data_IF_613820220086
#
_entry.id   IF_613820220086
#
_cell.length_a   1.000
_cell.length_b   1.000
_cell.length_c   1.000
_cell.angle_alpha   90.00
_cell.angle_beta   90.00
_cell.angle_gamma   90.00
#
_symmetry.space_group_name_H-M   'P 1'
#
loop_
_entity.id
_entity.type
_entity.pdbx_description
1 polymer ?
#
# COMPACT_ATOMS: atom_id res chain seq x y z
N UNK A 1 -3.87 22.51 -0.45
CA UNK A 1 -2.58 23.69 -1.48
C UNK A 1 -1.90 22.61 -2.62
N UNK A 2 -1.13 23.51 -3.40
CA UNK A 2 -0.59 23.18 -4.22
C UNK A 2 0.78 21.82 -3.58
N UNK A 3 1.00 21.89 -2.51
CA UNK A 3 1.94 21.39 -1.76
C UNK A 3 1.57 19.83 -1.72
N UNK A 4 0.33 20.26 -1.16
CA UNK A 4 -0.36 18.53 -1.20
C UNK A 4 -0.56 17.66 -2.23
N UNK A 5 -0.87 18.62 -3.41
CA UNK A 5 -1.63 18.16 -4.41
C UNK A 5 0.10 17.07 -5.38
N UNK A 6 0.97 18.10 -5.21
CA UNK A 6 2.44 17.63 -5.47
C UNK A 6 2.65 16.57 -4.85
N UNK A 7 2.59 16.32 -3.50
CA UNK A 7 3.08 14.73 -2.67
C UNK A 7 2.01 13.75 -2.94
N UNK A 8 1.02 14.07 -3.15
CA UNK A 8 -0.23 12.92 -3.47
C UNK A 8 0.02 12.23 -5.13
N UNK A 9 0.28 13.18 -6.23
CA UNK A 9 0.94 12.99 -7.49
C UNK A 9 1.94 11.78 -7.10
N UNK A 10 3.19 12.15 -6.89
CA UNK A 10 4.12 11.33 -6.78
C UNK A 10 3.84 10.52 -5.78
N UNK A 11 2.58 10.02 -4.92
CA UNK A 11 2.64 8.67 -4.43
C UNK A 11 1.78 7.74 -5.20
N UNK A 12 1.04 8.23 -5.85
CA UNK A 12 0.06 7.25 -7.22
C UNK A 12 1.41 6.76 -7.93
N UNK A 13 0.14 5.38 -8.59
CA UNK A 13 0.77 4.61 -9.49
C UNK A 13 -0.37 4.35 -10.01
N UNK A 14 -0.24 4.01 -11.32
CA UNK A 14 -2.03 3.71 -12.01
C UNK A 14 -1.38 2.82 -13.15
N UNK A 15 -2.47 1.75 -13.39
CA UNK A 15 -1.86 0.75 -14.11
C UNK A 15 -2.91 0.99 -15.53
N UNK A 16 -2.57 0.87 -16.99
CA UNK A 16 -2.84 0.95 -18.22
C UNK A 16 -2.74 -0.31 -18.75
N UNK A 17 -3.84 -0.84 -19.23
CA UNK A 17 -4.14 -1.92 -20.40
C UNK A 17 -4.89 -0.83 -21.43
N UNK A 18 -4.45 -1.01 -22.93
CA UNK A 18 -4.62 -0.88 -24.17
C UNK A 18 -4.87 0.91 -24.00
N UNK A 19 -4.58 1.71 -23.24
CA UNK A 19 -5.17 3.06 -23.19
C UNK A 19 -6.10 3.69 -21.68
N UNK A 20 -6.38 1.99 -21.34
CA UNK A 20 -7.35 2.44 -20.00
C UNK A 20 -6.79 2.25 -19.03
N UNK A 21 -7.20 3.16 -18.05
CA UNK A 21 -6.83 2.65 -16.00
C UNK A 21 -7.35 1.35 -16.14
N UNK A 22 -6.70 0.51 -15.38
CA UNK A 22 -7.29 -0.89 -15.14
C UNK A 22 -6.91 -1.15 -13.76
N UNK A 23 -6.35 -0.01 -13.07
CA UNK A 23 -6.16 -0.07 -11.45
C UNK A 23 -5.26 0.89 -11.07
N UNK A 24 -4.95 1.03 -9.80
CA UNK A 24 -4.15 2.35 -8.70
C UNK A 24 -3.88 1.56 -7.51
N UNK A 25 -2.92 2.56 -7.33
CA UNK A 25 -2.44 2.16 -5.68
C UNK A 25 -1.15 3.34 -5.45
N UNK A 26 -1.66 3.86 -3.98
CA UNK A 26 -0.67 5.15 -3.52
C UNK A 26 0.47 4.12 -3.01
N UNK A 27 1.17 4.90 -2.21
CA UNK A 27 1.99 4.51 -1.36
C UNK A 27 1.99 6.26 -0.65
N UNK A 28 1.84 5.62 0.87
CA UNK A 28 2.18 7.11 1.78
C UNK A 28 3.34 6.92 2.67
N UNK A 29 3.79 7.58 2.49
CA UNK A 29 5.66 7.69 3.48
C UNK A 29 4.63 8.17 5.00
N UNK A 30 4.55 6.99 5.82
CA UNK A 30 4.14 7.00 7.17
C UNK A 30 5.56 7.96 8.01
N UNK A 31 6.97 7.00 8.01
CA UNK A 31 8.09 7.62 8.82
C UNK A 31 9.14 7.44 7.95
N UNK A 32 10.75 7.64 8.38
CA UNK A 32 11.71 7.52 7.81
C UNK A 32 12.10 6.39 7.02
N UNK A 33 11.14 5.45 7.60
CA UNK A 33 11.49 3.71 7.57
C UNK A 33 10.34 3.04 7.26
N UNK A 34 9.56 3.65 7.17
CA UNK A 34 7.66 2.91 7.12
C UNK A 34 6.62 3.94 5.64
N UNK A 35 6.47 2.80 4.77
CA UNK A 35 5.05 3.19 3.94
C UNK A 35 3.96 2.10 4.30
N UNK A 36 3.16 2.79 3.69
CA UNK A 36 1.94 2.13 3.86
C UNK A 36 1.29 2.02 2.00
N UNK A 37 0.79 0.88 1.80
CA UNK A 37 0.17 1.19 0.66
C UNK A 37 -1.17 0.85 1.04
N UNK A 38 -1.59 2.31 -0.03
CA UNK A 38 -3.27 2.78 -0.03
C UNK A 38 -3.75 2.62 -1.09
N UNK A 39 -5.43 2.61 -1.22
CA UNK A 39 -6.14 2.97 -2.68
C UNK A 39 -5.84 2.04 -3.62
N UNK A 40 -5.31 0.75 -3.00
CA UNK A 40 -5.14 -0.56 -4.08
C UNK A 40 -6.32 -0.91 -4.97
N UNK A 41 -6.64 -0.43 -5.99
CA UNK A 41 -7.91 -0.79 -6.52
C UNK A 41 -7.73 -1.40 -8.39
N UNK A 42 -8.04 -2.50 -8.51
CA UNK A 42 -8.25 -3.22 -9.87
C UNK A 42 -9.38 -3.10 -10.26
N UNK A 43 -9.55 -2.92 -11.84
CA UNK A 43 -10.99 -2.98 -12.54
C UNK A 43 -11.23 -4.41 -11.91
N UNK A 44 -12.68 -4.63 -11.95
CA UNK A 44 -13.44 -5.95 -11.74
C UNK A 44 -13.09 -7.07 -12.88
N UNK A 45 -12.59 -6.39 -14.05
CA UNK A 45 -12.68 -7.32 -15.66
C UNK A 45 -11.63 -7.64 -15.51
N UNK A 46 -10.73 -7.60 -14.62
CA UNK A 46 -9.25 -7.02 -14.80
C UNK A 46 -8.36 -8.30 -13.74
N UNK A 47 -9.08 -8.65 -12.71
CA UNK A 47 -9.10 -9.48 -11.74
C UNK A 47 -8.54 -10.46 -12.06
N UNK A 48 -7.55 -10.69 -11.25
CA UNK A 48 -6.47 -12.05 -12.07
C UNK A 48 -5.70 -12.18 -13.35
N UNK A 49 -5.41 -10.94 -13.88
CA UNK A 49 -4.14 -10.40 -14.98
C UNK A 49 -3.20 -9.86 -14.26
N UNK A 50 -3.25 -10.03 -13.30
CA UNK A 50 -1.93 -9.54 -12.41
C UNK A 50 -1.81 -8.20 -12.29
N UNK A 51 -2.63 -7.39 -12.48
CA UNK A 51 -2.44 -6.03 -12.29
C UNK A 51 -2.50 -5.55 -10.99
N UNK A 52 -2.93 -5.98 -9.72
CA UNK A 52 -2.29 -5.69 -8.46
C UNK A 52 -1.10 -6.04 -7.69
N UNK A 53 -0.67 -7.54 -8.50
CA UNK A 53 0.35 -7.72 -8.37
C UNK A 53 1.36 -6.54 -8.88
N UNK A 54 1.42 -6.49 -10.13
CA UNK A 54 2.74 -5.33 -10.40
C UNK A 54 2.38 -3.85 -10.10
N UNK A 55 0.91 -3.30 -9.42
CA UNK A 55 0.73 -2.21 -8.49
C UNK A 55 1.90 -2.40 -7.51
N UNK A 56 1.54 -3.44 -6.71
CA UNK A 56 2.22 -3.66 -5.48
C UNK A 56 3.61 -4.10 -5.44
N UNK A 57 4.37 -4.56 -6.65
CA UNK A 57 5.49 -4.97 -6.70
C UNK A 57 6.03 -3.47 -7.23
N UNK A 58 5.51 -2.80 -8.31
CA UNK A 58 5.91 -1.23 -8.43
C UNK A 58 6.17 -0.47 -6.76
N UNK A 59 5.14 -0.47 -5.81
CA UNK A 59 5.14 -0.03 -5.01
C UNK A 59 6.54 -0.01 -3.93
N UNK A 60 6.39 -1.27 -4.07
CA UNK A 60 7.77 -2.58 -2.91
C UNK A 60 8.72 -1.46 -3.79
N UNK A 61 9.18 -1.77 -4.64
CA UNK A 61 10.27 -0.85 -5.95
C UNK A 61 10.48 0.46 -5.31
N UNK A 62 9.30 1.44 -5.42
CA UNK A 62 9.47 2.65 -4.94
C UNK A 62 10.31 3.01 -3.77
N UNK A 63 9.28 2.10 -2.56
CA UNK A 63 9.98 2.04 -1.33
C UNK A 63 11.45 1.86 -1.15
N UNK A 64 12.28 0.92 -2.12
CA UNK A 64 13.03 0.49 -1.85
C UNK A 64 14.44 1.66 -2.42
N UNK A 65 13.57 2.32 -3.86
CA UNK A 65 14.61 3.41 -4.14
C UNK A 65 14.65 4.42 -3.28
N UNK A 66 13.94 4.99 -2.51
CA UNK A 66 13.14 6.16 -1.11
C UNK A 66 14.37 5.70 -0.16
N UNK A 67 14.98 4.72 0.38
CA UNK A 67 15.27 3.89 1.09
C UNK A 67 14.41 3.43 2.43
N UNK A 68 13.19 3.06 1.73
CA UNK A 68 12.23 2.85 3.13
C UNK A 68 12.29 1.27 3.10
N UNK A 69 12.49 0.93 4.55
CA UNK A 69 13.18 -0.70 4.54
C UNK A 69 11.63 -1.69 5.08
N UNK A 70 10.67 -1.18 5.52
CA UNK A 70 9.26 -1.65 5.83
C UNK A 70 7.82 -1.00 4.68
N UNK A 71 7.58 -1.77 4.44
CA UNK A 71 6.35 -1.17 4.02
C UNK A 71 5.06 -2.48 4.28
N UNK A 72 3.64 -1.55 4.48
CA UNK A 72 2.80 -2.45 5.29
C UNK A 72 1.59 -2.09 4.43
N UNK A 73 0.47 -3.01 4.85
CA UNK A 73 -0.82 -2.45 3.89
C UNK A 73 -2.28 -3.24 4.92
N UNK A 74 -3.14 -2.27 5.31
CA UNK A 74 -4.21 -2.96 6.07
C UNK A 74 -5.03 -3.23 4.30
N UNK A 75 -5.39 -4.50 4.75
CA UNK A 75 -6.39 -5.37 3.61
C UNK A 75 -7.45 -5.97 4.34
N UNK A 76 -8.72 -7.19 3.36
CA UNK A 76 -9.41 -7.84 3.51
C UNK A 76 -8.87 -8.99 3.01
N UNK A 77 -7.34 -8.94 1.94
CA UNK A 77 -7.07 -10.17 1.32
C UNK A 77 -5.87 -10.28 1.65
N UNK A 78 -5.14 -10.95 2.87
CA UNK A 78 -3.78 -11.21 3.53
C UNK A 78 -3.15 -12.08 2.30
N UNK A 79 -4.07 -13.18 1.88
CA UNK A 79 -3.76 -13.89 1.11
C UNK A 79 -3.31 -13.27 -0.37
N UNK A 80 -3.41 -12.68 -0.74
CA UNK A 80 -2.99 -11.59 -2.09
C UNK A 80 -1.21 -11.34 -1.57
N UNK A 81 -1.43 -10.49 -0.58
CA UNK A 81 -0.25 -9.98 -0.15
C UNK A 81 0.86 -10.92 0.42
N UNK A 82 0.41 -12.41 1.36
CA UNK A 82 1.23 -13.12 1.60
C UNK A 82 1.99 -13.85 0.14
N UNK A 83 1.69 -14.39 -0.68
CA UNK A 83 2.18 -14.35 -2.09
C UNK A 83 2.96 -13.83 -2.71
N UNK A 84 2.93 -12.03 -2.13
CA UNK A 84 4.07 -11.35 -2.61
C UNK A 84 5.10 -11.23 -1.21
N UNK A 85 4.95 -12.12 -0.37
CA UNK A 85 6.44 -11.61 0.57
C UNK A 85 5.88 -11.37 1.74
N UNK A 86 4.32 -10.80 2.13
CA UNK A 86 4.61 -9.76 3.22
C UNK A 86 3.97 -10.75 4.08
N UNK A 87 4.30 -10.34 5.70
CA UNK A 87 3.87 -11.29 6.90
C UNK A 87 2.33 -10.76 7.68
N UNK A 88 1.42 -11.65 8.08
CA UNK A 88 0.14 -11.12 8.64
C UNK A 88 0.73 -10.55 9.93
N UNK A 89 0.45 -9.17 10.56
CA UNK A 89 0.94 -9.17 12.14
C UNK A 89 -0.09 -8.37 12.68
N UNK A 90 0.16 -8.21 14.13
CA UNK A 90 -0.99 -7.29 14.71
C UNK A 90 -0.87 -6.12 14.50
N UNK A 91 -2.09 -5.08 14.36
CA UNK A 91 -2.47 -3.96 14.01
C UNK A 91 -1.37 -3.26 15.83
N UNK A 92 -1.56 -4.13 16.61
CA UNK A 92 -0.36 -2.89 17.68
C UNK A 92 0.70 -2.84 16.99
N UNK A 93 1.47 -3.34 16.12
CA UNK A 93 2.54 -3.46 16.09
C UNK A 93 3.18 -2.20 14.88
N UNK A 94 1.95 -1.63 14.89
CA UNK A 94 2.22 -0.55 13.77
C UNK A 94 2.50 0.29 14.27
N UNK A 95 3.07 1.44 14.09
CA UNK A 95 3.13 2.86 14.71
C UNK A 95 1.82 3.79 15.20
N UNK A 96 2.08 4.39 16.16
CA UNK A 96 0.83 5.00 16.93
C UNK A 96 -0.02 6.17 15.64
N UNK A 97 0.85 6.72 14.84
CA UNK A 97 0.44 7.03 13.61
C UNK A 97 -1.13 6.50 12.91
N UNK A 98 -0.67 5.27 12.73
CA UNK A 98 -1.57 4.52 12.10
C UNK A 98 -2.79 4.10 12.83
N UNK A 99 -2.72 4.11 14.00
CA UNK A 99 -3.72 4.03 15.13
C UNK A 99 -4.51 5.62 14.90
N UNK A 100 -4.25 6.47 14.88
CA UNK A 100 -4.90 7.69 14.98
C UNK A 100 -5.76 7.30 13.86
N UNK A 101 -5.29 7.21 12.68
CA UNK A 101 -5.67 7.35 11.06
C UNK A 101 -7.29 6.55 11.33
N UNK A 102 -6.80 4.77 12.09
CA UNK A 102 -7.40 4.34 12.22
C UNK A 102 -8.69 4.50 13.47
N UNK A 103 -8.73 5.15 14.21
CA UNK A 103 -9.43 6.11 14.97
C UNK A 103 -10.71 6.93 14.96
N UNK A 104 -9.88 7.41 13.42
CA UNK A 104 -10.58 8.36 12.68
C UNK A 104 -11.82 7.49 11.25
N UNK A 105 -11.60 6.11 11.67
CA UNK A 105 -12.04 5.21 10.80
C UNK A 105 -13.74 5.00 11.37
N UNK A 106 -14.41 5.09 10.37
CA UNK A 106 -15.84 4.64 11.17
C UNK A 106 -16.23 3.54 11.21
N UNK A 107 -14.89 2.56 10.37
CA UNK A 107 -14.85 0.98 11.16
C UNK A 107 -14.31 0.38 12.29
N UNK A 108 -13.59 1.53 12.31
CA UNK A 108 -12.78 1.00 14.04
C UNK A 108 -13.00 -0.04 14.70
N UNK A 109 -14.21 0.14 15.14
CA UNK A 109 -14.76 -1.08 16.01
C UNK A 109 -15.30 -2.13 15.40
N UNK A 110 -15.43 -2.16 14.43
CA UNK A 110 -15.66 -3.30 13.13
C UNK A 110 -14.57 -3.56 12.09
N UNK A 111 -13.56 -3.05 11.85
CA UNK A 111 -12.35 -3.23 11.19
C UNK A 111 -12.31 -4.54 11.19
N UNK A 112 -12.12 -5.42 10.05
CA UNK A 112 -11.95 -6.86 9.32
C UNK A 112 -10.43 -6.61 8.85
N UNK A 113 -9.65 -5.87 8.50
CA UNK A 113 -9.00 -5.53 7.60
C UNK A 113 -7.71 -6.13 8.72
N UNK A 114 -6.44 -6.70 8.05
CA UNK A 114 -5.68 -7.74 8.79
C UNK A 114 -4.47 -6.84 8.09
N UNK A 115 -3.58 -6.55 8.80
CA UNK A 115 -2.26 -5.64 8.98
C UNK A 115 -1.18 -6.59 8.29
N UNK A 116 -0.87 -6.33 7.23
CA UNK A 116 0.57 -7.61 6.46
C UNK A 116 1.59 -6.54 5.96
N UNK A 117 3.24 -6.78 6.20
CA UNK A 117 4.12 -6.09 6.53
C UNK A 117 5.51 -6.76 5.86
N UNK A 118 5.77 -6.04 5.08
CA UNK A 118 6.77 -6.62 4.38
C UNK A 118 8.12 -5.81 4.50
N UNK A 119 9.16 -6.02 4.53
CA UNK A 119 10.74 -5.93 4.49
C UNK A 119 10.95 -5.87 3.36
N UNK A 120 11.87 -4.35 2.79
CA UNK A 120 12.10 -3.68 1.97
C UNK A 120 13.74 -3.36 1.67
N UNK A 121 14.14 -4.31 0.39
CA UNK A 121 15.66 -4.54 0.49
C UNK A 121 15.80 -2.85 -0.47
N UNK A 122 16.61 -2.13 0.18
CA UNK A 122 16.76 -0.46 -0.24
C UNK A 122 17.86 -0.78 -0.83
N UNK A 123 17.60 0.28 -2.12
CA UNK A 123 19.30 0.74 -3.31
C UNK A 123 20.52 1.31 -2.52
N UNK A 124 20.00 1.74 -1.50
CA UNK A 124 21.50 2.59 -0.47
C UNK A 124 22.11 2.27 -0.20
#
# INVERSE_FOLDING_TARGET
SMADIYENLQSFSVAELDGKVVGCCSLQIIWSDLAEIKSLAVDKEKTGAGVGKTLVGTAVEQAGRLGISRIFALTLRPDFFEKMGFEAVEKEALPMKVWSDCAKCPKQQNCDEIAVIKMVKCDI
#
